data_IF_854446266263
#
_entry.id   IF_854446266263
#
_cell.length_a   1.000
_cell.length_b   1.000
_cell.length_c   1.000
_cell.angle_alpha   90.00
_cell.angle_beta   90.00
_cell.angle_gamma   90.00
#
_symmetry.space_group_name_H-M   'P 1'
#
loop_
_entity.id
_entity.type
_entity.pdbx_description
1 polymer ?
#
# COMPACT_ATOMS: atom_id res chain seq x y z
N UNK A 1 -11.30 -41.42 7.42
CA UNK A 1 -10.62 -41.67 6.03
C UNK A 1 -10.72 -40.60 5.54
N UNK A 2 -9.32 -39.63 5.27
CA UNK A 2 -9.43 -38.38 4.60
C UNK A 2 -9.01 -38.84 3.45
N UNK A 3 -10.11 -38.67 2.11
CA UNK A 3 -10.04 -38.57 1.24
C UNK A 3 -8.60 -37.49 0.52
N UNK A 4 -7.47 -37.74 0.01
CA UNK A 4 -6.66 -37.10 -1.03
C UNK A 4 -7.03 -36.99 -2.32
N UNK A 5 -6.88 -36.22 -2.37
CA UNK A 5 -7.81 -35.30 -3.58
C UNK A 5 -6.60 -35.54 -4.77
N UNK A 6 -6.19 -36.61 -5.05
CA UNK A 6 -5.06 -37.36 -6.07
C UNK A 6 -4.96 -35.78 -7.57
N UNK A 7 -5.59 -34.79 -7.64
CA UNK A 7 -5.97 -33.60 -8.38
C UNK A 7 -4.97 -34.58 -9.70
N UNK A 8 -5.01 -34.82 -10.92
CA UNK A 8 -4.91 -34.89 -12.04
C UNK A 8 -3.12 -33.87 -12.46
N UNK A 9 -2.11 -34.30 -12.50
CA UNK A 9 -0.99 -33.71 -12.86
C UNK A 9 -1.38 -32.27 -13.79
N UNK A 10 -1.49 -31.36 -13.31
CA UNK A 10 -1.93 -30.10 -14.46
C UNK A 10 -0.74 -30.16 -15.85
N UNK A 11 -1.80 -30.57 -16.69
CA UNK A 11 -0.74 -30.27 -17.72
C UNK A 11 0.09 -29.47 -18.22
N UNK A 12 1.08 -29.28 -18.55
CA UNK A 12 2.10 -28.13 -18.99
C UNK A 12 1.48 -27.15 -19.65
N UNK A 13 1.04 -26.12 -19.26
CA UNK A 13 0.42 -25.32 -19.90
C UNK A 13 1.80 -24.80 -20.84
N UNK A 14 2.05 -24.22 -22.00
CA UNK A 14 3.09 -23.82 -22.37
C UNK A 14 2.85 -22.21 -22.82
N UNK A 15 2.03 -21.77 -22.77
CA UNK A 15 1.26 -20.29 -22.72
C UNK A 15 2.00 -19.39 -21.42
N UNK A 16 1.55 -20.39 -20.39
CA UNK A 16 1.80 -19.99 -18.60
C UNK A 16 3.56 -20.38 -18.80
N UNK A 17 4.35 -21.15 -19.24
CA UNK A 17 5.66 -20.95 -18.99
C UNK A 17 6.34 -20.16 -20.18
N UNK A 18 5.64 -19.96 -21.23
CA UNK A 18 6.47 -18.34 -22.07
C UNK A 18 6.18 -17.64 -21.55
N UNK A 19 4.91 -17.53 -20.76
CA UNK A 19 4.75 -15.94 -19.70
C UNK A 19 6.00 -15.79 -19.08
N UNK A 20 6.55 -16.79 -17.83
CA UNK A 20 7.15 -16.89 -17.23
C UNK A 20 8.55 -16.57 -17.64
N UNK A 21 8.84 -16.86 -18.98
CA UNK A 21 10.57 -16.89 -19.75
C UNK A 21 10.59 -15.46 -20.08
N UNK A 22 9.30 -14.75 -20.54
CA UNK A 22 9.35 -13.78 -20.63
C UNK A 22 9.69 -12.52 -19.75
N UNK A 23 8.83 -13.13 -18.45
CA UNK A 23 8.87 -12.31 -17.53
C UNK A 23 10.85 -12.01 -16.79
N UNK A 24 11.40 -13.18 -16.64
CA UNK A 24 12.86 -13.24 -16.25
C UNK A 24 13.91 -12.11 -16.37
N UNK A 25 13.86 -11.25 -17.65
CA UNK A 25 14.68 -10.36 -17.69
C UNK A 25 14.37 -9.24 -16.89
N UNK A 26 13.39 -9.13 -16.05
CA UNK A 26 12.70 -7.86 -15.37
C UNK A 26 13.00 -8.71 -14.11
N UNK A 27 12.91 -9.85 -13.86
CA UNK A 27 13.39 -11.03 -12.67
C UNK A 27 14.46 -10.31 -12.22
N UNK A 28 15.65 -10.95 -13.22
CA UNK A 28 17.13 -10.61 -12.97
C UNK A 28 17.35 -9.18 -13.00
N UNK A 29 16.73 -7.96 -13.18
CA UNK A 29 17.34 -6.74 -13.70
C UNK A 29 16.96 -6.51 -11.99
N UNK A 30 15.72 -6.91 -11.58
CA UNK A 30 15.07 -6.17 -10.06
C UNK A 30 15.82 -7.16 -8.95
N UNK A 31 15.92 -8.73 -9.02
CA UNK A 31 16.56 -9.42 -8.20
C UNK A 31 17.25 -8.77 -6.89
N UNK A 32 16.87 -8.45 -5.62
CA UNK A 32 17.42 -8.00 -4.60
C UNK A 32 16.88 -6.57 -4.29
N UNK A 33 16.59 -5.78 -5.08
CA UNK A 33 16.08 -4.29 -5.23
C UNK A 33 15.16 -4.23 -4.58
N UNK A 34 14.76 -3.10 -3.74
CA UNK A 34 14.10 -2.16 -3.19
C UNK A 34 13.03 -1.68 -3.87
N UNK A 35 11.67 -2.24 -3.62
CA UNK A 35 10.44 -1.49 -4.84
C UNK A 35 9.16 -0.55 -3.87
N UNK A 36 9.14 0.48 -4.20
CA UNK A 36 8.37 1.33 -3.50
C UNK A 36 6.89 0.31 -4.17
N UNK A 37 5.74 0.48 -3.57
CA UNK A 37 4.48 0.05 -4.23
C UNK A 37 3.64 0.81 -3.40
N UNK A 38 3.26 1.71 -3.99
CA UNK A 38 2.04 2.90 -3.57
C UNK A 38 0.44 2.15 -3.59
N UNK A 39 -0.24 2.28 -2.37
CA UNK A 39 -1.31 1.16 -2.20
C UNK A 39 -2.61 2.27 -1.43
N UNK A 40 -3.79 2.31 -2.74
CA UNK A 40 -4.57 3.09 -2.15
C UNK A 40 -6.43 3.32 -3.11
N UNK A 41 -6.55 3.92 -3.28
CA UNK A 41 -8.16 4.20 -4.44
C UNK A 41 -8.55 3.28 -3.90
N UNK A 42 -9.43 2.66 -4.93
CA UNK A 42 -10.62 1.40 -4.93
C UNK A 42 -9.79 0.41 -4.76
N UNK A 43 -8.54 0.17 -4.71
CA UNK A 43 -8.06 -1.23 -4.53
C UNK A 43 -7.95 -1.74 -2.88
N UNK A 44 -8.47 -0.29 -1.68
CA UNK A 44 -8.46 -0.38 -0.59
C UNK A 44 -9.77 -0.47 -0.24
N UNK A 45 -10.55 -0.66 -1.24
CA UNK A 45 -12.28 -0.78 -0.83
C UNK A 45 -12.86 -1.97 -1.18
N UNK A 46 -12.14 -2.60 -2.11
CA UNK A 46 -12.77 -3.39 -2.99
C UNK A 46 -11.76 -5.04 -2.51
N UNK A 47 -12.30 -5.81 -1.64
CA UNK A 47 -11.75 -7.56 -1.43
C UNK A 47 -11.69 -8.21 -2.59
N UNK A 48 -11.94 -8.22 -3.65
CA UNK A 48 -11.08 -9.03 -4.19
C UNK A 48 -9.68 -8.56 -4.89
N UNK A 49 -9.89 -6.73 -5.11
CA UNK A 49 -8.52 -6.27 -5.37
C UNK A 49 -7.61 -6.07 -4.73
N UNK A 50 -7.81 -6.51 -2.73
CA UNK A 50 -6.97 -6.11 -1.74
C UNK A 50 -6.85 -7.54 -2.26
N UNK A 51 -7.04 -8.85 -2.08
CA UNK A 51 -6.36 -10.08 -2.23
C UNK A 51 -6.06 -10.45 -3.39
N UNK A 52 -5.98 -9.54 -4.25
CA UNK A 52 -5.25 -9.94 -5.67
C UNK A 52 -3.90 -8.78 -5.22
N UNK A 53 -4.49 -7.88 -4.87
CA UNK A 53 -2.77 -6.76 -4.58
C UNK A 53 -1.82 -7.85 -3.54
N UNK A 54 -2.56 -8.38 -2.17
CA UNK A 54 -1.99 -9.12 -1.14
C UNK A 54 -1.29 -10.15 -2.09
N UNK A 55 -1.67 -10.60 -3.29
CA UNK A 55 -0.97 -11.84 -3.72
C UNK A 55 0.23 -11.71 -4.70
N UNK A 56 -0.35 -10.24 -5.81
CA UNK A 56 0.96 -9.63 -5.91
C UNK A 56 2.31 -9.39 -5.41
N UNK A 57 2.01 -8.71 -4.03
CA UNK A 57 3.15 -8.41 -2.81
C UNK A 57 4.07 -9.61 -3.06
N UNK A 58 3.19 -10.60 -2.25
CA UNK A 58 3.45 -12.05 -2.06
C UNK A 58 4.43 -12.58 -3.10
N UNK A 59 4.00 -12.49 -4.34
CA UNK A 59 4.91 -12.59 -5.42
C UNK A 59 5.63 -11.73 -5.79
N UNK A 60 6.39 -10.96 -5.46
CA UNK A 60 7.23 -10.18 -5.89
C UNK A 60 8.71 -10.09 -4.92
N UNK A 61 7.89 -10.41 -3.43
CA UNK A 61 8.74 -11.10 -2.30
C UNK A 61 9.45 -12.80 -2.58
N UNK A 62 8.79 -13.64 -2.79
CA UNK A 62 9.38 -14.63 -3.31
C UNK A 62 10.02 -15.01 -4.66
N UNK A 63 9.77 -13.89 -5.36
CA UNK A 63 10.59 -13.28 -6.70
C UNK A 63 12.32 -13.01 -6.38
N UNK A 64 12.22 -12.52 -5.13
CA UNK A 64 13.36 -11.95 -4.64
C UNK A 64 13.46 -10.61 -4.78
N UNK A 65 12.47 -9.91 -4.69
CA UNK A 65 12.71 -8.10 -4.82
C UNK A 65 12.05 -8.29 -3.14
N UNK A 66 12.17 -6.52 -3.19
CA UNK A 66 11.97 -6.22 -1.53
C UNK A 66 11.44 -4.93 -2.00
N UNK A 67 9.93 -5.70 -1.79
CA UNK A 67 8.89 -4.95 -1.74
C UNK A 67 8.32 -4.34 -0.24
N UNK A 68 8.83 -2.31 -0.56
CA UNK A 68 8.17 -1.64 0.26
C UNK A 68 6.55 -1.43 0.10
N UNK A 69 5.67 -1.33 0.55
CA UNK A 69 4.24 -1.11 0.76
C UNK A 69 3.90 0.32 1.24
N UNK A 70 3.67 1.36 0.96
CA UNK A 70 3.10 2.60 1.32
C UNK A 70 1.65 2.56 0.68
N UNK A 71 0.83 2.58 2.16
CA UNK A 71 -0.14 2.75 2.14
C UNK A 71 -0.86 4.26 2.60
N UNK A 72 -2.05 4.41 1.89
CA UNK A 72 -3.13 5.55 2.77
C UNK A 72 -4.39 4.92 3.36
N UNK A 73 -5.60 5.79 3.56
CA UNK A 73 -6.39 5.25 4.42
C UNK A 73 -7.84 6.20 4.43
N UNK A 74 -7.93 7.12 3.30
CA UNK A 74 -8.86 8.10 3.26
C UNK A 74 -9.95 7.86 3.65
N UNK A 75 -10.69 6.56 2.74
CA UNK A 75 -12.19 6.28 3.10
C UNK A 75 -11.98 5.86 4.23
N UNK A 76 -11.27 5.32 4.90
CA UNK A 76 -11.58 4.33 5.97
C UNK A 76 -11.89 5.74 7.34
N UNK A 77 -10.49 6.65 7.06
CA UNK A 77 -10.44 7.45 7.99
C UNK A 77 -11.69 8.62 8.14
N UNK A 78 -12.52 8.82 6.87
CA UNK A 78 -13.59 9.78 6.79
C UNK A 78 -14.90 9.08 7.38
N UNK A 79 -15.03 7.40 7.69
CA UNK A 79 -16.08 6.62 7.71
C UNK A 79 -15.82 6.83 8.86
N UNK A 80 -14.51 6.60 9.76
CA UNK A 80 -14.27 6.29 11.37
C UNK A 80 -14.73 8.08 11.61
N UNK A 81 -14.46 9.16 11.53
CA UNK A 81 -14.56 10.20 11.89
C UNK A 81 -16.05 10.62 11.96
N UNK A 82 -17.14 10.29 10.77
CA UNK A 82 -18.27 10.11 10.54
C UNK A 82 -18.98 9.02 11.84
N UNK A 83 -18.26 8.46 12.03
CA UNK A 83 -19.14 7.30 13.14
C UNK A 83 -18.67 7.62 14.56
N UNK A 84 -17.89 8.68 15.03
CA UNK A 84 -17.51 9.44 16.08
C UNK A 84 -18.18 10.80 15.85
N UNK A 85 -18.82 11.29 14.87
CA UNK A 85 -19.43 12.44 14.76
C UNK A 85 -18.50 13.51 15.07
N UNK A 86 -16.85 13.33 14.44
CA UNK A 86 -15.63 14.53 14.24
C UNK A 86 -15.61 14.91 12.93
N UNK A 87 -16.09 16.54 12.59
CA UNK A 87 -16.23 16.91 11.47
C UNK A 87 -15.18 16.81 10.70
N UNK A 88 -15.16 16.72 9.32
CA UNK A 88 -13.82 16.88 8.51
C UNK A 88 -13.76 17.60 7.62
N UNK A 89 -13.15 18.36 7.81
CA UNK A 89 -12.89 19.71 6.70
C UNK A 89 -11.65 19.18 5.67
N UNK A 90 -11.81 19.65 4.71
CA UNK A 90 -10.72 19.78 3.35
C UNK A 90 -10.49 21.17 2.78
N UNK A 91 -9.07 21.61 3.00
CA UNK A 91 -8.57 22.86 2.32
C UNK A 91 -8.14 22.79 1.32
N UNK A 92 -7.83 23.16 0.12
CA UNK A 92 -6.89 22.97 -0.96
C UNK A 92 -6.64 21.26 -1.61
N UNK A 93 -7.62 20.32 -1.12
CA UNK A 93 -7.93 18.81 -1.14
C UNK A 93 -6.41 17.87 -0.27
N UNK A 94 -6.14 18.88 1.34
CA UNK A 94 -5.86 18.33 2.11
C UNK A 94 -6.34 18.37 3.13
N UNK A 95 -6.61 17.40 4.04
CA UNK A 95 -7.52 17.39 4.91
C UNK A 95 -6.77 18.61 6.43
N UNK A 96 -8.12 19.04 7.10
CA UNK A 96 -7.07 19.64 8.08
C UNK A 96 -7.84 18.94 9.25
N UNK A 97 -6.64 18.88 9.67
CA UNK A 97 -6.72 17.64 10.84
C UNK A 97 -6.15 18.15 12.38
N UNK A 98 -7.33 18.14 13.20
CA UNK A 98 -7.29 18.87 14.64
C UNK A 98 -6.58 17.57 15.35
N UNK A 99 -5.94 17.79 16.59
CA UNK A 99 -5.19 16.76 17.38
C UNK A 99 -6.18 15.29 17.53
N UNK A 100 -7.76 15.94 17.92
CA UNK A 100 -8.65 14.99 18.00
C UNK A 100 -8.41 13.99 16.96
N UNK A 101 -9.16 14.25 16.08
CA UNK A 101 -8.52 13.70 14.27
C UNK A 101 -7.43 13.01 13.78
N UNK A 102 -6.26 13.49 14.84
CA UNK A 102 -5.00 12.80 14.63
C UNK A 102 -4.74 11.22 14.99
N UNK A 103 -5.26 11.22 16.54
CA UNK A 103 -5.92 10.18 17.18
C UNK A 103 -6.12 9.13 16.30
N UNK A 104 -7.42 9.47 15.79
CA UNK A 104 -8.40 8.84 15.09
C UNK A 104 -7.65 8.40 13.58
N UNK A 105 -6.68 9.12 12.75
CA UNK A 105 -5.74 9.26 11.90
C UNK A 105 -4.98 7.68 12.25
N UNK A 106 -4.46 7.87 13.56
CA UNK A 106 -3.39 6.90 13.79
C UNK A 106 -3.95 5.44 13.73
N UNK A 107 -5.31 5.33 14.81
CA UNK A 107 -6.14 4.59 14.64
C UNK A 107 -6.54 3.38 13.38
N UNK A 108 -6.72 4.44 12.75
CA UNK A 108 -7.20 3.51 11.76
C UNK A 108 -6.15 3.51 10.22
N UNK A 109 -5.05 4.29 10.46
CA UNK A 109 -3.93 3.97 9.74
C UNK A 109 -3.44 2.74 10.44
N UNK A 110 -2.81 2.61 11.19
CA UNK A 110 -2.31 1.43 12.14
C UNK A 110 -3.01 0.44 12.19
N UNK A 111 -3.85 0.66 12.95
CA UNK A 111 -4.75 -0.35 13.86
C UNK A 111 -5.63 -1.41 12.95
N UNK A 112 -6.01 -0.75 12.16
CA UNK A 112 -7.35 -1.36 11.16
C UNK A 112 -6.39 -1.30 9.51
N UNK A 113 -6.08 -0.42 8.45
CA UNK A 113 -5.97 -0.61 7.43
C UNK A 113 -4.54 -1.64 7.17
N UNK A 114 -3.39 -1.07 8.41
CA UNK A 114 -2.50 -1.29 7.95
C UNK A 114 -2.19 -3.21 8.53
N UNK A 115 -2.71 -3.60 9.42
CA UNK A 115 -3.09 -4.90 10.43
C UNK A 115 -4.09 -5.12 9.19
N UNK A 116 -5.12 -4.48 8.65
CA UNK A 116 -5.64 -5.90 7.52
C UNK A 116 -4.74 -6.23 6.40
N UNK A 117 -3.72 -5.22 5.82
CA UNK A 117 -2.81 -5.61 4.82
C UNK A 117 -2.35 -6.33 5.32
N UNK A 118 -1.53 -6.21 6.18
CA UNK A 118 -0.21 -7.30 6.98
C UNK A 118 -1.15 -8.55 6.94
N UNK A 119 -2.06 -8.36 7.64
CA UNK A 119 -2.63 -10.06 7.44
C UNK A 119 -3.04 -11.03 6.08
N UNK A 120 -3.59 -9.98 5.39
CA UNK A 120 -3.72 -10.42 3.89
C UNK A 120 -2.22 -10.96 3.16
N UNK A 121 -1.62 -9.86 3.23
CA UNK A 121 0.11 -10.60 2.47
C UNK A 121 0.53 -11.51 3.49
N UNK A 122 0.54 -11.56 4.92
CA UNK A 122 1.00 -13.33 5.55
C UNK A 122 0.13 -14.55 5.33
N UNK A 123 -1.01 -14.35 4.48
CA UNK A 123 -1.35 -15.33 4.40
C UNK A 123 -0.81 -16.18 3.32
N UNK A 124 0.21 -15.58 2.75
CA UNK A 124 0.77 -16.20 1.50
C UNK A 124 2.23 -16.79 2.21
N UNK A 125 2.50 -16.22 3.39
CA UNK A 125 3.43 -16.64 4.40
C UNK A 125 4.01 -15.76 5.39
N UNK A 126 5.08 -16.06 6.04
CA UNK A 126 5.06 -14.78 7.42
C UNK A 126 5.90 -13.65 6.99
N UNK A 127 5.64 -12.94 5.74
CA UNK A 127 6.40 -11.90 5.39
C UNK A 127 6.69 -10.49 4.90
N UNK A 128 5.61 -10.10 5.89
CA UNK A 128 5.47 -8.82 6.11
C UNK A 128 5.33 -7.95 7.55
N UNK A 129 5.77 -6.94 7.65
CA UNK A 129 5.41 -6.34 9.09
C UNK A 129 5.08 -5.03 8.78
N UNK A 130 4.07 -4.48 9.38
CA UNK A 130 3.35 -2.67 9.14
C UNK A 130 4.51 -1.94 10.73
N UNK A 131 5.30 -0.91 10.04
CA UNK A 131 5.73 0.25 10.45
C UNK A 131 4.64 1.86 10.29
N UNK A 132 5.17 2.18 11.03
CA UNK A 132 4.47 3.68 11.05
C UNK A 132 5.36 5.24 10.97
N UNK A 133 5.70 5.83 10.30
CA UNK A 133 6.28 6.76 10.37
C UNK A 133 6.87 7.41 11.47
N UNK A 134 6.26 6.74 12.44
CA UNK A 134 6.32 7.46 14.10
C UNK A 134 7.48 6.71 14.67
N UNK A 135 7.53 5.14 14.37
CA UNK A 135 8.26 4.20 14.53
C UNK A 135 9.69 4.34 14.42
N UNK A 136 10.73 4.02 15.33
CA UNK A 136 11.73 4.73 15.47
C UNK A 136 12.06 5.86 14.95
N UNK A 137 11.61 6.67 15.09
CA UNK A 137 11.40 8.06 14.60
C UNK A 137 12.01 8.23 12.96
N UNK A 138 11.00 7.22 11.79
CA UNK A 138 11.60 6.99 10.70
C UNK A 138 11.05 8.42 9.78
N UNK A 139 10.04 9.31 10.76
CA UNK A 139 9.45 10.30 9.52
C UNK A 139 9.35 11.44 10.73
N UNK A 140 9.68 12.60 10.27
CA UNK A 140 9.33 13.87 11.56
C UNK A 140 7.93 14.61 10.02
N UNK A 141 7.34 15.02 10.08
CA UNK A 141 6.58 15.89 9.69
C UNK A 141 6.10 17.15 9.73
N UNK A 142 6.40 18.33 9.15
CA UNK A 142 5.71 19.83 9.49
C UNK A 142 4.71 19.75 8.67
N UNK A 143 3.75 20.58 10.32
CA UNK A 143 2.32 20.96 9.61
C UNK A 143 2.56 22.24 8.55
N UNK A 144 2.11 21.73 7.22
CA UNK A 144 1.59 22.97 5.90
C UNK A 144 0.48 23.80 6.99
N UNK A 145 1.04 25.23 7.19
CA UNK A 145 0.30 25.97 7.50
C UNK A 145 -1.06 26.31 6.83
N UNK A 146 -2.16 26.88 7.26
CA UNK A 146 -2.99 27.45 6.42
C UNK A 146 -3.70 27.92 5.18
N UNK A 147 -1.83 28.16 5.05
CA UNK A 147 -1.74 28.75 3.32
C UNK A 147 -1.28 28.26 2.24
N UNK A 148 -1.27 26.74 2.09
CA UNK A 148 -1.53 26.28 0.86
C UNK A 148 -1.69 26.77 -0.03
N UNK A 149 -0.85 27.87 -1.18
CA UNK A 149 -1.27 28.17 -2.15
C UNK A 149 -2.36 27.04 -3.13
N UNK A 150 -3.08 27.48 -4.06
CA UNK A 150 -3.43 26.71 -4.62
C UNK A 150 -2.96 26.33 -6.36
N UNK A 151 -1.92 25.03 -6.21
CA UNK A 151 -1.34 24.95 -7.29
C UNK A 151 0.21 24.45 -6.58
N UNK A 152 0.31 24.16 -5.23
CA UNK A 152 1.53 23.27 -4.44
C UNK A 152 1.52 21.73 -4.76
N UNK A 153 0.20 21.45 -4.01
CA UNK A 153 -0.01 19.98 -4.52
C UNK A 153 -0.15 19.46 -6.31
N UNK A 154 -0.37 20.06 -7.16
CA UNK A 154 -0.09 20.14 -8.62
C UNK A 154 1.51 20.68 -8.99
N UNK A 155 2.49 21.59 -8.61
CA UNK A 155 3.96 21.34 -8.35
C UNK A 155 3.95 20.10 -7.97
N UNK A 156 4.38 19.78 -6.59
CA UNK A 156 4.68 18.67 -5.76
C UNK A 156 4.48 17.09 -7.39
N UNK A 157 3.50 16.80 -7.59
CA UNK A 157 2.84 15.83 -8.63
C UNK A 157 3.56 15.96 -9.55
N UNK A 158 3.63 17.69 -10.10
CA UNK A 158 4.52 17.84 -11.60
C UNK A 158 6.19 17.40 -11.22
N UNK A 159 6.76 17.56 -10.29
CA UNK A 159 8.03 17.06 -9.46
C UNK A 159 8.60 16.32 -9.37
N UNK A 160 7.36 15.18 -9.02
CA UNK A 160 7.78 13.81 -9.13
C UNK A 160 7.47 13.47 -10.38
N UNK A 161 6.73 13.90 -11.16
CA UNK A 161 6.46 12.89 -12.63
C UNK A 161 7.84 13.30 -13.11
N UNK A 162 8.78 14.60 -12.80
CA UNK A 162 9.81 14.83 -14.22
C UNK A 162 10.65 14.85 -13.18
N UNK A 163 10.69 14.23 -12.37
CA UNK A 163 11.99 14.04 -11.86
C UNK A 163 13.21 14.97 -11.46
N UNK A 164 12.49 15.74 -11.42
CA UNK A 164 13.19 17.38 -10.39
C UNK A 164 13.25 17.14 -9.24
N UNK A 165 12.76 16.15 -8.08
CA UNK A 165 13.02 16.35 -6.84
C UNK A 165 14.65 15.89 -6.60
N UNK A 166 15.59 15.91 -7.06
CA UNK A 166 16.83 15.51 -6.40
C UNK A 166 16.90 15.47 -5.26
N UNK A 167 17.67 14.35 -4.50
CA UNK A 167 18.05 14.27 -3.51
C UNK A 167 18.54 14.90 -2.82
#
# INVERSE_FOLDING_TARGET
MTEIHTGQPNRPDPQKAATLAAALPWLMAYHGKTIVVKYGGNAMTDDTLKKAFAEDIAFLRYAGFKPVVVHGGGPQISSMLGRLGIESEFKGGLRVTTPEAMDVVRMVLVGQVQRELVGLINQHGHIAVGLSGEDAGLFTAEGVGTQVQPGVATRLRKAYATGELKE
#
